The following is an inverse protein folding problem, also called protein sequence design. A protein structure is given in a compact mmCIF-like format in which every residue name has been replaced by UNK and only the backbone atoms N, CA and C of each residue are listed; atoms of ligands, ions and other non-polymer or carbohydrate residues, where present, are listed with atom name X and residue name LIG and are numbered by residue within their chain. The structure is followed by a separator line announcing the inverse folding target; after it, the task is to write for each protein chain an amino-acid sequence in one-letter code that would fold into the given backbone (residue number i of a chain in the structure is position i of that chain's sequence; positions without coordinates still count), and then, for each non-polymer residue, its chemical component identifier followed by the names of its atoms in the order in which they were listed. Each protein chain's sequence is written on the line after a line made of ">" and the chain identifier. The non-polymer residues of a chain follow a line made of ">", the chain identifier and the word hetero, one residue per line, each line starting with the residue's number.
data_IF_583462796648
#
_entry.id   IF_583462796648
#
_cell.length_a   1.000
_cell.length_b   1.000
_cell.length_c   1.000
_cell.angle_alpha   90.00
_cell.angle_beta   90.00
_cell.angle_gamma   90.00
#
_symmetry.space_group_name_H-M   'P 1'
#
loop_
_entity.id
_entity.type
_entity.pdbx_description
1 polymer ?
#
# COMPACT_ATOMS: atom_id res chain seq x y z
N UNK A 1 20.46 -8.74 -24.36
CA UNK A 1 20.22 -8.97 -22.94
C UNK A 1 19.83 -7.44 -22.54
N UNK A 2 18.38 -6.83 -22.41
CA UNK A 2 16.92 -7.84 -21.85
C UNK A 2 16.55 -7.46 -20.48
N UNK A 3 17.18 -6.59 -19.69
CA UNK A 3 16.53 -6.17 -18.73
C UNK A 3 14.97 -5.22 -18.48
N UNK A 4 14.04 -6.24 -18.80
CA UNK A 4 12.71 -5.22 -19.13
C UNK A 4 12.17 -5.32 -17.20
N UNK A 5 12.83 -3.79 -16.52
CA UNK A 5 12.21 -3.33 -15.19
C UNK A 5 10.74 -3.60 -15.44
N UNK A 6 10.16 -4.40 -14.28
CA UNK A 6 8.78 -4.05 -13.99
C UNK A 6 8.45 -3.77 -13.65
N UNK A 7 7.67 -2.52 -14.19
CA UNK A 7 7.05 -1.07 -13.13
C UNK A 7 5.35 -1.03 -14.13
N UNK A 8 4.37 -1.47 -13.40
CA UNK A 8 2.98 -0.95 -13.70
C UNK A 8 2.51 0.17 -13.39
N UNK A 9 3.33 1.54 -14.28
CA UNK A 9 3.00 3.01 -14.16
C UNK A 9 3.16 3.47 -15.80
N UNK A 10 2.44 3.52 -16.30
CA UNK A 10 2.34 3.68 -17.76
C UNK A 10 2.77 5.63 -17.65
N UNK A 11 3.65 5.80 -16.88
CA UNK A 11 3.91 7.46 -16.95
C UNK A 11 5.77 7.14 -16.58
N UNK A 12 6.44 7.61 -17.96
CA UNK A 12 8.09 8.14 -17.51
C UNK A 12 8.61 8.98 -16.39
N UNK A 13 9.50 9.37 -16.02
CA UNK A 13 9.53 9.95 -15.46
C UNK A 13 9.75 11.48 -15.54
N UNK A 14 9.82 11.48 -17.09
CA UNK A 14 9.50 12.92 -17.83
C UNK A 14 8.16 13.47 -18.41
N UNK A 15 7.45 12.39 -17.85
CA UNK A 15 6.01 12.70 -18.34
C UNK A 15 5.10 13.79 -17.53
N UNK A 16 4.79 15.06 -17.57
CA UNK A 16 3.62 15.88 -16.75
C UNK A 16 3.05 15.55 -15.99
N UNK A 17 3.44 15.36 -14.86
CA UNK A 17 2.53 14.66 -13.53
C UNK A 17 3.46 13.46 -12.94
N UNK A 18 3.93 12.99 -13.46
CA UNK A 18 4.75 11.65 -12.58
C UNK A 18 5.82 12.20 -11.64
N UNK A 19 5.90 13.57 -12.17
CA UNK A 19 7.41 13.90 -10.65
C UNK A 19 6.70 13.49 -9.26
N UNK A 20 5.61 13.70 -8.79
CA UNK A 20 4.93 12.78 -7.70
C UNK A 20 5.04 11.46 -7.12
N UNK A 21 5.06 10.67 -8.16
CA UNK A 21 5.46 9.35 -8.28
C UNK A 21 7.04 8.59 -7.63
N UNK A 22 8.01 9.72 -8.69
CA UNK A 22 9.29 9.82 -8.33
C UNK A 22 9.61 10.24 -7.05
N UNK A 23 8.45 11.45 -6.12
CA UNK A 23 9.06 11.46 -5.40
C UNK A 23 8.58 10.55 -4.01
N UNK A 24 7.28 10.28 -4.26
CA UNK A 24 6.90 9.00 -3.23
C UNK A 24 8.04 8.21 -3.06
N UNK A 25 8.39 7.83 -4.24
CA UNK A 25 9.36 6.35 -4.40
C UNK A 25 10.85 6.57 -3.23
N UNK A 26 11.23 7.90 -3.24
CA UNK A 26 12.30 8.51 -2.77
C UNK A 26 12.12 9.29 -1.27
N UNK A 27 11.14 9.53 -1.47
CA UNK A 27 10.78 10.65 0.20
C UNK A 27 10.91 9.45 1.31
N UNK A 28 10.87 7.80 1.60
CA UNK A 28 11.10 7.40 2.35
C UNK A 28 12.44 6.70 3.35
N UNK A 29 12.03 7.55 4.46
CA UNK A 29 13.43 7.50 5.47
C UNK A 29 13.46 6.07 6.67
N UNK A 30 14.57 5.36 6.47
CA UNK A 30 14.44 4.13 7.39
C UNK A 30 15.65 4.01 8.22
N UNK A 31 15.83 4.16 9.63
CA UNK A 31 16.54 4.66 10.68
C UNK A 31 17.55 5.61 10.49
N UNK A 32 16.79 6.70 9.81
CA UNK A 32 17.64 8.01 9.13
C UNK A 32 18.58 8.08 7.94
N UNK A 33 18.40 7.11 7.29
CA UNK A 33 18.63 7.26 5.85
C UNK A 33 17.73 7.41 4.95
N UNK A 34 18.20 8.17 4.33
CA UNK A 34 16.78 8.35 3.05
C UNK A 34 16.86 7.94 1.92
N UNK A 35 15.55 7.78 1.02
CA UNK A 35 15.40 6.80 -0.21
C UNK A 35 15.70 5.55 0.43
N UNK A 36 16.30 4.84 1.42
CA UNK A 36 15.87 3.60 1.64
C UNK A 36 14.75 2.78 1.80
N UNK A 37 14.54 1.34 1.68
CA UNK A 37 13.50 0.48 1.74
C UNK A 37 14.17 -0.38 2.60
N UNK A 38 13.10 -0.91 3.90
CA UNK A 38 13.97 -1.72 4.49
C UNK A 38 12.56 -2.67 4.58
N UNK A 39 12.80 -3.83 5.10
CA UNK A 39 11.85 -5.22 5.31
C UNK A 39 11.49 -5.15 7.01
N UNK A 40 10.49 -5.72 6.71
CA UNK A 40 10.26 -5.25 8.31
C UNK A 40 10.35 -7.55 9.06
N UNK A 41 11.92 -7.24 10.09
CA UNK A 41 11.82 -8.59 11.03
C UNK A 41 10.57 -9.22 11.14
N UNK A 42 11.36 -10.44 10.80
CA UNK A 42 9.83 -11.82 11.20
C UNK A 42 8.57 -11.62 10.22
N UNK A 43 8.82 -10.54 9.32
CA UNK A 43 8.40 -10.80 7.54
C UNK A 43 7.13 -9.38 7.75
N UNK A 44 6.66 -9.50 6.37
CA UNK A 44 6.06 -8.29 5.93
C UNK A 44 4.52 -8.69 6.36
N UNK A 45 4.17 -9.74 6.91
CA UNK A 45 3.40 -9.87 7.86
C UNK A 45 2.89 -9.45 9.01
N UNK A 46 3.85 -8.96 9.74
CA UNK A 46 3.58 -8.57 10.64
C UNK A 46 3.11 -6.69 10.92
N UNK A 47 3.11 -6.52 9.59
CA UNK A 47 2.61 -5.11 9.72
C UNK A 47 0.92 -5.09 9.35
N UNK A 48 1.05 -6.35 8.67
CA UNK A 48 -0.57 -6.25 8.71
C UNK A 48 -1.37 -7.01 10.13
N UNK A 49 -0.81 -7.88 10.78
CA UNK A 49 -0.94 -7.79 11.82
C UNK A 49 -0.95 -6.72 12.77
N UNK A 50 0.16 -5.58 12.68
CA UNK A 50 0.42 -4.06 13.72
C UNK A 50 -1.22 -4.08 13.19
N UNK A 51 -1.88 -3.88 12.10
CA UNK A 51 -2.64 -3.08 11.60
C UNK A 51 -3.95 -3.66 12.19
N UNK A 52 -3.82 -5.06 12.05
CA UNK A 52 -5.19 -5.40 12.55
C UNK A 52 -5.70 -5.93 13.93
N UNK A 53 -4.59 -5.26 14.66
CA UNK A 53 -4.18 -5.40 16.40
C UNK A 53 -4.85 -3.87 16.51
N UNK A 54 -4.28 -3.10 15.95
CA UNK A 54 -4.50 -1.72 16.29
C UNK A 54 -6.02 -1.47 16.30
N UNK A 55 -6.47 -1.96 14.59
CA UNK A 55 -7.85 -1.84 14.44
C UNK A 55 -9.06 -2.59 15.24
N UNK A 56 -8.75 -4.08 15.88
CA UNK A 56 -9.15 -4.33 17.04
C UNK A 56 -9.63 -3.69 18.50
N UNK A 57 -8.28 -3.25 19.02
CA UNK A 57 -8.37 -2.61 19.91
C UNK A 57 -8.95 -0.94 19.64
N UNK A 58 -9.05 -0.68 18.81
CA UNK A 58 -10.19 0.52 18.01
C UNK A 58 -11.72 0.13 18.25
N UNK A 59 -12.36 -1.50 18.66
CA UNK A 59 -13.50 -1.86 18.44
C UNK A 59 -14.10 -2.31 16.83
N UNK A 60 -12.77 -2.31 16.36
CA UNK A 60 -13.20 -2.55 14.71
C UNK A 60 -13.49 -4.48 14.71
N UNK A 61 -14.45 -4.92 14.66
CA UNK A 61 -14.83 -6.40 14.02
C UNK A 61 -13.99 -6.92 12.81
N UNK A 62 -13.04 -7.64 12.87
CA UNK A 62 -12.54 -7.86 11.09
C UNK A 62 -12.99 -9.54 10.91
N UNK A 63 -13.80 -9.41 9.71
CA UNK A 63 -14.46 -10.75 8.83
C UNK A 63 -13.27 -11.03 8.02
N UNK A 64 -12.90 -12.56 7.88
CA UNK A 64 -12.19 -12.86 6.64
C UNK A 64 -12.70 -13.97 6.28
N UNK A 65 -12.18 -15.02 5.34
CA UNK A 65 -12.97 -16.19 4.96
C UNK A 65 -14.36 -15.64 4.03
N UNK A 66 -14.99 -14.21 3.73
CA UNK A 66 -16.16 -13.99 3.62
C UNK A 66 -16.45 -13.51 2.29
N UNK A 67 -17.16 -14.01 1.10
CA UNK A 67 -17.25 -13.07 -0.44
C UNK A 67 -17.94 -11.99 0.19
N UNK A 68 -17.45 -10.94 -0.68
CA UNK A 68 -18.08 -9.28 -0.44
C UNK A 68 -19.20 -9.10 -1.83
N UNK A 69 -20.66 -8.63 -1.44
CA UNK A 69 -20.87 -8.96 -2.52
C UNK A 69 -21.08 -7.31 -2.87
N UNK A 70 -21.50 -6.70 -3.59
CA UNK A 70 -21.84 -5.14 -4.19
C UNK A 70 -23.53 -4.78 -3.70
N UNK A 71 -22.84 -3.78 -2.95
CA UNK A 71 -24.20 -3.10 -2.27
C UNK A 71 -24.90 -2.14 -2.69
N UNK A 72 -25.87 -2.55 -3.96
CA UNK A 72 -26.48 -1.06 -4.64
C UNK A 72 -27.80 -0.47 -3.30
N UNK A 73 -27.45 0.83 -2.81
CA UNK A 73 -28.34 1.64 -2.20
C UNK A 73 -29.31 2.13 -3.49
N UNK A 74 -30.44 1.18 -3.32
CA UNK A 74 -31.61 1.79 -3.78
C UNK A 74 -32.33 2.64 -2.47
N UNK A 75 -32.26 4.18 -2.65
CA UNK A 75 -32.77 4.91 -1.79
C UNK A 75 -34.23 4.30 -1.27
N UNK A 76 -34.88 3.97 -0.71
CA UNK A 76 -36.50 4.18 -0.65
C UNK A 76 -36.89 5.44 0.17
N UNK A 77 -37.62 6.00 -1.27
CA UNK A 77 -38.26 7.15 -0.87
C UNK A 77 -39.57 7.07 -0.36
#
# INVERSE_FOLDING_TARGET
>A
MGIRKFWWLKASPHTPGSGYVLLHHVMGETDGDRGVWSYVEGGMGAVSFAISNAATEAGAHIVTNVEVYMRTLLTVT
#
